data_IF_728864394572
#
_entry.id   IF_728864394572
#
_cell.length_a   1.000
_cell.length_b   1.000
_cell.length_c   1.000
_cell.angle_alpha   90.00
_cell.angle_beta   90.00
_cell.angle_gamma   90.00
#
_symmetry.space_group_name_H-M   'P 1'
#
loop_
_entity.id
_entity.type
_entity.pdbx_description
1 polymer ?
#
# COMPACT_ATOMS: atom_id res chain seq x y z
N UNK A 1 -27.16 -14.58 -2.24
CA UNK A 1 -26.89 -13.18 -1.79
C UNK A 1 -26.47 -13.69 -0.23
N UNK A 2 -26.98 -13.46 0.81
CA UNK A 2 -26.73 -13.60 2.41
C UNK A 2 -25.53 -14.64 2.27
N UNK A 3 -25.66 -15.79 2.18
CA UNK A 3 -24.39 -16.57 2.33
C UNK A 3 -23.20 -16.13 1.54
N UNK A 4 -23.12 -15.74 0.53
CA UNK A 4 -21.77 -14.97 -0.45
C UNK A 4 -21.08 -13.69 0.40
N UNK A 5 -22.26 -12.69 1.10
CA UNK A 5 -21.87 -11.94 2.18
C UNK A 5 -21.06 -12.56 3.20
N UNK A 6 -21.36 -13.29 3.99
CA UNK A 6 -21.38 -14.05 4.83
C UNK A 6 -20.12 -15.08 4.94
N UNK A 7 -19.80 -15.36 3.80
CA UNK A 7 -18.59 -15.84 3.80
C UNK A 7 -17.14 -14.87 3.11
N UNK A 8 -17.87 -13.65 2.44
CA UNK A 8 -16.64 -13.14 1.79
C UNK A 8 -16.55 -12.28 3.70
N UNK A 9 -16.92 -12.54 4.05
CA UNK A 9 -16.98 -11.53 6.09
C UNK A 9 -16.03 -12.74 6.43
N UNK A 10 -16.32 -13.59 6.31
CA UNK A 10 -15.61 -14.88 7.49
C UNK A 10 -13.89 -15.22 6.62
N UNK A 11 -13.66 -14.65 5.17
CA UNK A 11 -12.85 -14.67 4.48
C UNK A 11 -11.60 -13.20 4.83
N UNK A 12 -12.88 -12.21 5.34
CA UNK A 12 -12.14 -11.21 6.21
C UNK A 12 -10.93 -11.43 7.10
N UNK A 13 -12.30 -11.71 7.95
CA UNK A 13 -11.82 -12.14 9.26
C UNK A 13 -10.71 -13.06 9.58
N UNK A 14 -10.40 -14.03 8.62
CA UNK A 14 -9.45 -14.86 8.64
C UNK A 14 -8.54 -14.82 8.10
N UNK A 15 -8.52 -13.37 6.65
CA UNK A 15 -7.27 -12.76 6.48
C UNK A 15 -6.69 -11.97 7.58
N UNK A 16 -7.33 -11.36 8.27
CA UNK A 16 -6.69 -9.98 9.34
C UNK A 16 -5.65 -11.00 10.40
N UNK A 17 -6.80 -11.96 10.86
CA UNK A 17 -6.06 -12.88 12.03
C UNK A 17 -4.68 -13.13 10.98
N UNK A 18 -4.27 -13.72 9.76
CA UNK A 18 -3.38 -14.20 9.44
C UNK A 18 -2.52 -13.21 8.86
N UNK A 19 -2.82 -12.12 8.76
CA UNK A 19 -1.94 -10.79 8.76
C UNK A 19 -1.28 -10.81 10.00
N UNK A 20 -1.65 -10.76 11.26
CA UNK A 20 -1.76 -10.42 12.05
C UNK A 20 -0.73 -11.81 12.61
N UNK A 21 -0.88 -12.63 12.35
CA UNK A 21 -0.05 -14.20 12.68
C UNK A 21 0.91 -13.55 12.43
N UNK A 22 0.85 -13.32 10.72
CA UNK A 22 2.45 -13.29 10.05
C UNK A 22 3.43 -12.02 10.53
N UNK A 23 2.80 -10.86 10.62
CA UNK A 23 3.57 -9.72 11.35
C UNK A 23 4.32 -9.90 12.51
N UNK A 24 3.32 -10.66 13.20
CA UNK A 24 4.28 -11.02 14.30
C UNK A 24 5.67 -11.79 14.03
N UNK A 25 5.00 -12.73 13.32
CA UNK A 25 6.39 -13.52 12.89
C UNK A 25 7.27 -12.92 12.40
N UNK A 26 7.38 -11.89 11.75
CA UNK A 26 8.30 -10.64 10.82
C UNK A 26 9.15 -9.96 11.83
N UNK A 27 8.27 -9.34 13.12
CA UNK A 27 8.46 -8.52 14.13
C UNK A 27 9.68 -9.38 14.91
N UNK A 28 9.31 -10.80 15.16
CA UNK A 28 9.76 -11.37 16.35
C UNK A 28 11.07 -12.19 15.40
N UNK A 29 11.32 -12.44 14.57
CA UNK A 29 12.49 -12.88 13.78
C UNK A 29 13.01 -12.68 12.42
N UNK A 30 12.18 -12.03 11.96
CA UNK A 30 12.49 -11.36 10.63
C UNK A 30 12.94 -10.18 10.15
N UNK A 31 13.53 -9.31 11.08
CA UNK A 31 14.10 -7.98 11.12
C UNK A 31 14.71 -7.79 9.83
N UNK A 32 16.08 -8.31 10.15
CA UNK A 32 17.03 -8.69 9.09
C UNK A 32 16.86 -9.20 7.47
N UNK A 33 16.16 -9.88 7.34
CA UNK A 33 15.48 -10.30 6.24
C UNK A 33 15.38 -9.65 4.91
N UNK A 34 15.85 -10.36 3.65
CA UNK A 34 15.31 -9.41 2.64
C UNK A 34 14.22 -9.55 1.61
N UNK A 35 13.89 -11.04 1.58
CA UNK A 35 13.09 -12.05 1.55
C UNK A 35 12.05 -12.45 3.07
N UNK A 36 11.33 -11.78 3.09
CA UNK A 36 10.22 -12.52 4.20
C UNK A 36 9.48 -14.00 3.75
N UNK A 37 10.21 -15.07 4.91
CA UNK A 37 8.99 -16.66 4.52
C UNK A 37 8.15 -16.43 5.81
N UNK A 38 7.34 -16.49 5.81
CA UNK A 38 6.63 -16.73 6.65
C UNK A 38 6.19 -18.02 6.88
N UNK A 39 6.09 -18.98 7.87
CA UNK A 39 4.69 -20.63 7.76
C UNK A 39 4.02 -20.10 8.78
N UNK A 40 2.72 -20.18 8.40
CA UNK A 40 1.36 -20.27 8.81
C UNK A 40 0.49 -21.86 8.71
N UNK A 41 1.17 -22.80 9.67
CA UNK A 41 0.94 -24.07 9.06
C UNK A 41 -0.93 -24.09 9.13
N UNK A 42 -1.79 -23.04 10.71
CA UNK A 42 -2.55 -23.34 10.83
C UNK A 42 -4.13 -22.48 10.09
N UNK A 43 -3.11 -21.61 8.72
CA UNK A 43 -3.68 -20.85 7.85
C UNK A 43 -4.19 -21.88 6.56
N UNK A 44 -5.42 -21.17 6.08
CA UNK A 44 -5.60 -21.85 5.20
C UNK A 44 -5.28 -21.86 3.36
N UNK A 45 -4.47 -22.42 2.75
CA UNK A 45 -3.78 -22.18 1.41
C UNK A 45 -4.41 -21.10 0.63
N UNK A 46 -5.93 -20.84 0.72
CA UNK A 46 -6.55 -20.10 -0.49
C UNK A 46 -6.37 -18.44 0.11
N UNK A 47 -5.86 -18.39 1.09
CA UNK A 47 -5.33 -17.21 2.15
C UNK A 47 -4.33 -16.94 1.44
N UNK A 48 -3.18 -17.58 1.50
CA UNK A 48 -2.03 -17.17 1.86
C UNK A 48 -1.20 -16.09 0.87
N UNK A 49 -1.85 -15.75 -0.70
CA UNK A 49 -1.62 -15.26 -1.24
C UNK A 49 -1.90 -13.89 -1.15
N UNK A 50 -3.39 -13.61 -0.62
CA UNK A 50 -3.68 -12.35 0.32
C UNK A 50 -2.64 -12.12 1.15
N UNK A 51 -2.11 -12.86 2.11
CA UNK A 51 -1.80 -12.76 3.41
C UNK A 51 -0.18 -11.87 2.49
N UNK A 52 0.53 -12.52 2.15
CA UNK A 52 1.51 -12.46 1.32
C UNK A 52 1.93 -11.18 0.63
N UNK A 53 0.43 -10.42 -0.31
CA UNK A 53 0.43 -9.25 -0.71
C UNK A 53 -0.07 -8.24 0.57
N UNK A 54 -0.60 -7.85 1.71
CA UNK A 54 -0.50 -7.46 2.41
C UNK A 54 0.84 -7.54 3.23
N UNK A 55 1.50 -8.34 3.89
CA UNK A 55 2.66 -7.90 4.44
C UNK A 55 3.86 -7.30 3.49
N UNK A 56 3.82 -7.80 1.86
CA UNK A 56 4.86 -6.89 1.35
C UNK A 56 4.06 -5.51 0.95
N UNK A 57 2.97 -4.92 1.22
CA UNK A 57 2.39 -3.74 1.43
C UNK A 57 2.94 -2.86 2.37
N UNK A 58 2.98 -3.71 3.72
CA UNK A 58 3.70 -2.68 4.82
C UNK A 58 4.86 -2.72 5.18
N UNK A 59 5.87 -4.59 4.58
CA UNK A 59 7.07 -4.20 4.54
C UNK A 59 8.16 -3.45 3.34
N UNK A 60 7.19 -3.11 2.36
CA UNK A 60 7.89 -3.26 1.37
C UNK A 60 8.94 -4.42 0.76
N UNK A 61 8.99 -5.42 1.22
CA UNK A 61 10.06 -6.69 0.79
C UNK A 61 8.81 -7.54 0.20
N UNK A 62 9.58 -8.21 -0.64
CA UNK A 62 9.41 -9.73 -1.76
C UNK A 62 8.97 -10.77 -0.60
N UNK A 63 7.90 -11.25 -0.50
CA UNK A 63 7.16 -12.28 0.42
C UNK A 63 6.78 -13.70 -0.05
N UNK A 64 7.41 -14.53 0.90
CA UNK A 64 6.35 -15.68 1.23
C UNK A 64 5.59 -16.03 2.22
N UNK A 65 4.12 -16.56 1.45
CA UNK A 65 3.53 -17.40 2.44
C UNK A 65 3.60 -18.56 2.79
N UNK A 66 3.56 -18.91 3.49
CA UNK A 66 3.77 -20.58 3.54
C UNK A 66 2.40 -20.98 4.33
N UNK A 67 1.31 -22.61 4.12
CA UNK A 67 0.88 -23.04 4.75
C UNK A 67 1.21 -24.49 4.25
N UNK A 68 0.03 -24.92 5.84
CA UNK A 68 0.20 -26.39 5.66
C UNK A 68 -1.06 -27.26 4.52
N UNK A 69 -0.27 -27.92 3.87
CA UNK A 69 -1.22 -29.00 2.95
C UNK A 69 -1.22 -30.44 3.21
N UNK A 70 -2.24 -31.23 2.09
CA UNK A 70 -2.22 -32.65 3.05
C UNK A 70 -0.69 -33.24 2.20
N UNK A 71 0.09 -32.59 1.06
CA UNK A 71 1.32 -33.27 0.51
C UNK A 71 2.39 -32.69 1.12
N UNK A 72 2.07 -31.50 2.21
CA UNK A 72 3.57 -31.00 2.68
C UNK A 72 3.26 -29.37 2.83
N UNK A 73 4.03 -28.41 2.51
CA UNK A 73 3.83 -27.13 2.35
C UNK A 73 3.41 -26.58 1.06
N UNK A 74 2.25 -25.66 1.12
CA UNK A 74 2.38 -24.52 0.39
C UNK A 74 2.85 -23.24 -0.21
N UNK A 75 2.97 -22.92 -0.46
CA UNK A 75 3.42 -21.11 -0.80
C UNK A 75 2.86 -20.37 -1.75
N UNK A 76 2.81 -19.12 -1.34
CA UNK A 76 2.29 -18.32 -2.24
C UNK A 76 3.19 -17.09 -2.12
N UNK A 77 3.99 -16.43 -3.02
CA UNK A 77 4.86 -15.14 -2.83
C UNK A 77 4.15 -13.75 -4.28
N UNK A 78 4.60 -12.91 -3.23
CA UNK A 78 4.28 -11.33 -3.94
C UNK A 78 5.83 -10.46 -3.78
N UNK A 79 5.63 -10.05 -5.15
CA UNK A 79 7.09 -9.29 -5.37
C UNK A 79 7.08 -8.41 -4.91
N UNK A 80 7.94 -7.38 -4.88
CA UNK A 80 8.64 -5.49 -5.58
C UNK A 80 9.09 -5.50 -6.67
N UNK A 81 9.15 -4.44 -7.13
CA UNK A 81 9.62 -4.27 -9.04
C UNK A 81 10.99 -4.79 -9.18
N UNK A 82 11.73 -4.38 -7.87
CA UNK A 82 13.58 -4.69 -7.96
C UNK A 82 13.42 -6.48 -8.31
N UNK A 83 12.58 -7.53 -7.62
CA UNK A 83 12.64 -8.65 -7.39
C UNK A 83 11.69 -9.32 -8.17
N UNK A 84 12.20 -10.49 -8.86
CA UNK A 84 11.71 -11.45 -9.76
C UNK A 84 11.64 -12.89 -8.88
N UNK A 85 10.46 -13.13 -8.48
CA UNK A 85 9.66 -14.36 -7.63
C UNK A 85 10.31 -15.51 -8.46
N UNK A 86 9.98 -15.44 -10.34
CA UNK A 86 10.23 -16.72 -10.30
C UNK A 86 12.07 -16.87 -10.80
N UNK A 87 12.60 -15.85 -11.01
CA UNK A 87 14.45 -16.17 -11.27
C UNK A 87 14.78 -16.54 -9.95
N UNK A 88 14.62 -15.74 -9.14
CA UNK A 88 14.91 -16.05 -7.32
C UNK A 88 14.35 -17.63 -7.11
N UNK A 89 13.28 -17.98 -7.42
CA UNK A 89 12.77 -19.38 -7.17
C UNK A 89 13.91 -20.80 -8.13
N UNK A 90 14.11 -20.21 -9.62
CA UNK A 90 14.96 -21.15 -10.04
C UNK A 90 16.34 -21.16 -9.53
N UNK A 91 16.85 -20.60 -8.81
CA UNK A 91 18.09 -20.67 -7.85
C UNK A 91 18.23 -21.62 -6.76
N UNK A 92 16.37 -21.72 -6.21
CA UNK A 92 16.55 -22.87 -5.19
C UNK A 92 15.59 -24.14 -5.67
N UNK A 93 15.44 -24.50 -6.90
CA UNK A 93 14.58 -25.46 -7.16
C UNK A 93 14.72 -26.78 -7.36
N UNK A 94 15.88 -26.88 -6.15
CA UNK A 94 16.03 -28.39 -5.89
C UNK A 94 15.18 -28.59 -4.66
N UNK A 95 14.84 -27.64 -3.53
CA UNK A 95 14.06 -27.70 -2.51
C UNK A 95 12.43 -27.94 -3.21
N UNK A 96 12.25 -27.81 -3.81
CA UNK A 96 10.47 -27.99 -4.56
C UNK A 96 10.11 -29.11 -4.92
N UNK A 97 9.00 -29.68 -5.27
CA UNK A 97 8.13 -30.51 -5.58
C UNK A 97 7.57 -29.80 -6.98
N UNK A 98 7.07 -28.52 -6.30
CA UNK A 98 6.17 -27.90 -7.55
C UNK A 98 6.75 -26.53 -7.32
N UNK A 99 6.62 -25.73 -8.19
CA UNK A 99 6.93 -24.23 -8.28
C UNK A 99 6.72 -23.40 -9.98
N UNK A 100 6.11 -22.37 -9.67
CA UNK A 100 6.17 -21.53 -11.19
C UNK A 100 5.69 -20.21 -11.14
N UNK A 101 5.53 -19.19 -11.56
CA UNK A 101 5.22 -18.08 -11.51
C UNK A 101 5.62 -17.05 -12.51
N UNK A 102 5.57 -15.86 -12.06
CA UNK A 102 6.29 -14.60 -12.53
C UNK A 102 6.67 -13.24 -11.79
N UNK A 103 7.73 -12.66 -12.70
CA UNK A 103 7.95 -11.77 -11.52
C UNK A 103 7.48 -11.37 -10.30
N UNK A 104 6.30 -10.63 -10.28
CA UNK A 104 5.49 -10.05 -9.36
C UNK A 104 4.73 -11.20 -8.48
N UNK A 105 4.73 -12.54 -8.78
CA UNK A 105 3.44 -13.47 -8.24
C UNK A 105 4.02 -15.03 -8.10
N UNK A 106 4.50 -15.66 -7.55
CA UNK A 106 4.60 -16.76 -7.58
C UNK A 106 4.17 -18.01 -6.67
N UNK A 107 3.82 -19.47 -6.83
CA UNK A 107 3.42 -20.31 -5.76
C UNK A 107 4.43 -20.95 -6.08
N UNK A 108 4.28 -22.05 -4.88
CA UNK A 108 5.42 -23.32 -4.44
C UNK A 108 4.58 -24.38 -3.33
N UNK A 109 5.33 -25.60 -4.19
CA UNK A 109 5.05 -26.84 -2.64
C UNK A 109 6.57 -27.28 -2.31
N UNK A 110 6.31 -27.46 -1.49
CA UNK A 110 8.13 -28.13 -0.43
C UNK A 110 7.74 -29.39 0.39
N UNK A 111 8.45 -30.03 1.41
CA UNK A 111 8.40 -30.28 2.03
C UNK A 111 8.68 -29.76 2.93
N UNK A 112 7.89 -30.23 4.29
CA UNK A 112 7.88 -29.10 5.65
C UNK A 112 9.84 -28.82 6.18
N UNK A 113 10.01 -30.07 5.75
CA UNK A 113 11.37 -29.89 6.37
C UNK A 113 12.56 -29.22 5.89
N UNK A 114 12.32 -28.80 4.26
CA UNK A 114 12.86 -27.44 3.50
C UNK A 114 12.43 -26.38 3.59
N UNK A 115 11.19 -26.03 4.66
CA UNK A 115 10.63 -24.61 5.05
C UNK A 115 11.87 -23.97 5.67
N UNK A 116 12.74 -23.94 6.46
CA UNK A 116 13.72 -23.35 6.84
C UNK A 116 15.11 -23.11 6.09
N UNK A 117 15.61 -24.16 5.41
CA UNK A 117 16.65 -24.25 4.31
C UNK A 117 15.95 -23.26 3.03
N UNK A 118 14.78 -23.37 2.90
CA UNK A 118 14.21 -22.27 1.68
C UNK A 118 14.55 -20.73 2.38
N UNK A 119 14.09 -20.82 3.96
CA UNK A 119 14.11 -19.05 4.78
C UNK A 119 15.82 -18.69 3.85
N UNK A 120 16.58 -19.62 4.11
CA UNK A 120 18.20 -19.30 4.30
C UNK A 120 18.29 -19.24 3.22
N UNK A 121 18.18 -20.08 1.99
CA UNK A 121 18.47 -19.68 0.57
C UNK A 121 18.17 -18.26 0.27
N UNK A 122 17.00 -18.90 0.06
CA UNK A 122 16.79 -17.36 -0.94
C UNK A 122 16.85 -15.96 -0.16
N UNK A 123 17.43 -15.76 1.18
CA UNK A 123 18.37 -14.82 1.32
C UNK A 123 19.21 -14.31 1.40
N UNK A 124 20.22 -15.89 0.95
CA UNK A 124 21.56 -15.76 1.01
C UNK A 124 21.77 -15.65 -0.39
N UNK A 125 20.59 -15.94 -1.51
CA UNK A 125 20.84 -15.56 -2.70
C UNK A 125 20.01 -14.46 -3.19
N UNK A 126 19.90 -13.14 -2.76
CA UNK A 126 19.51 -12.50 -2.87
C UNK A 126 19.87 -10.97 -2.83
N UNK A 127 20.13 -10.67 -4.02
CA UNK A 127 20.54 -9.10 -4.22
C UNK A 127 20.12 -7.81 -4.38
N UNK A 128 19.21 -8.19 -3.70
CA UNK A 128 18.47 -6.51 -3.62
C UNK A 128 19.77 -5.78 -2.35
N UNK A 129 19.85 -4.46 -2.27
CA UNK A 129 20.25 -3.31 -1.70
C UNK A 129 19.09 -2.80 -0.90
N UNK A 130 19.54 -1.98 0.38
CA UNK A 130 18.60 -1.14 1.21
C UNK A 130 18.25 -0.40 0.30
N UNK A 131 18.19 0.33 -0.97
CA UNK A 131 17.50 1.35 -1.80
C UNK A 131 16.33 0.46 -2.55
N UNK A 132 16.47 -0.70 -2.85
CA UNK A 132 15.65 -1.44 -3.29
C UNK A 132 13.89 -1.85 -2.67
N UNK A 133 14.76 -1.03 -1.17
CA UNK A 133 13.45 -1.44 -0.53
C UNK A 133 12.31 -0.23 0.09
N UNK A 134 13.30 0.72 -0.73
CA UNK A 134 12.70 2.11 -0.59
C UNK A 134 11.51 2.66 -1.57
N UNK A 135 10.45 2.53 -1.52
CA UNK A 135 8.97 2.74 -1.86
C UNK A 135 9.47 4.02 -3.23
N UNK A 136 8.95 3.59 -4.13
CA UNK A 136 9.49 4.59 -5.43
C UNK A 136 7.85 4.89 -5.74
N UNK A 137 7.70 6.42 -5.90
CA UNK A 137 6.24 6.78 -6.55
C UNK A 137 6.96 7.60 -7.75
N UNK A 138 6.07 7.14 -8.87
CA UNK A 138 5.95 7.92 -10.04
C UNK A 138 5.49 8.72 -9.95
N UNK A 139 5.93 10.06 -10.26
CA UNK A 139 4.65 11.37 -10.99
C UNK A 139 5.14 11.11 -12.40
N UNK A 140 3.83 11.18 -12.92
CA UNK A 140 3.98 11.88 -14.17
C UNK A 140 4.57 13.18 -14.59
N UNK A 141 3.80 13.79 -14.10
CA UNK A 141 3.76 15.24 -14.35
C UNK A 141 3.93 16.39 -13.16
N UNK A 142 4.83 17.49 -12.43
CA UNK A 142 4.75 17.90 -11.38
C UNK A 142 3.31 19.43 -11.34
N UNK A 143 2.65 19.57 -11.23
CA UNK A 143 1.39 20.26 -11.64
C UNK A 143 1.10 20.83 -10.12
N UNK A 144 1.19 22.64 -9.77
CA UNK A 144 0.52 22.65 -8.95
C UNK A 144 -1.17 22.58 -8.48
N UNK A 145 -1.80 22.32 -7.50
CA UNK A 145 -2.98 21.95 -7.11
C UNK A 145 -3.99 22.84 -7.75
N UNK A 146 -3.71 24.08 -7.87
CA UNK A 146 -4.70 25.09 -8.17
C UNK A 146 -4.93 25.45 -9.86
N UNK A 147 -3.78 24.16 -10.57
CA UNK A 147 -4.00 24.46 -11.86
C UNK A 147 -5.08 23.73 -12.38
N UNK A 148 -5.35 22.28 -12.14
CA UNK A 148 -6.60 21.65 -12.58
C UNK A 148 -7.70 22.26 -12.56
N UNK A 149 -8.01 22.62 -13.48
CA UNK A 149 -9.87 22.76 -14.18
C UNK A 149 -10.79 21.72 -14.54
N UNK A 150 -11.83 22.12 -14.75
CA UNK A 150 -13.05 21.30 -15.10
C UNK A 150 -12.60 20.78 -16.55
N UNK A 151 -12.32 21.43 -17.71
CA UNK A 151 -11.69 21.05 -19.06
C UNK A 151 -10.89 19.76 -18.65
N UNK A 152 -9.94 20.08 -17.96
CA UNK A 152 -8.55 19.19 -17.97
C UNK A 152 -9.21 17.99 -17.40
N UNK A 153 -9.61 18.01 -16.12
CA UNK A 153 -10.29 17.27 -15.57
C UNK A 153 -10.87 16.01 -16.89
N UNK A 154 -11.85 16.62 -17.40
CA UNK A 154 -12.84 15.93 -18.36
C UNK A 154 -11.40 15.21 -19.52
N UNK A 155 -10.60 16.01 -19.86
CA UNK A 155 -9.57 15.10 -20.93
C UNK A 155 -8.96 14.13 -20.39
N UNK A 156 -8.40 14.62 -18.59
CA UNK A 156 -7.65 13.09 -18.08
C UNK A 156 -8.80 11.78 -18.34
N UNK A 157 -10.29 12.08 -18.07
CA UNK A 157 -11.29 10.91 -17.81
C UNK A 157 -11.40 10.54 -19.53
N UNK A 158 -10.55 10.81 -20.35
CA UNK A 158 -10.70 10.36 -21.94
C UNK A 158 -9.73 9.02 -22.09
N UNK A 159 -8.74 9.08 -21.16
CA UNK A 159 -7.95 8.03 -20.39
C UNK A 159 -8.32 6.53 -19.98
N UNK A 160 -8.79 6.72 -19.36
CA UNK A 160 -10.55 5.25 -18.97
C UNK A 160 -10.49 4.81 -19.70
N UNK A 161 -10.37 3.17 -19.65
CA UNK A 161 -10.16 2.85 -18.31
C UNK A 161 -8.94 3.10 -17.74
N UNK A 162 -8.72 3.32 -16.39
CA UNK A 162 -7.55 2.73 -15.60
C UNK A 162 -7.31 1.68 -15.51
N UNK A 163 -5.64 1.02 -15.45
CA UNK A 163 -5.73 -0.62 -14.91
C UNK A 163 -4.32 -0.49 -14.94
N UNK A 164 -4.00 -2.15 -15.13
CA UNK A 164 -2.59 -2.21 -14.41
C UNK A 164 -1.68 -2.02 -15.48
N UNK A 165 -2.09 -2.28 -17.19
CA UNK A 165 -1.49 -1.29 -18.06
C UNK A 165 -1.96 0.09 -18.47
N UNK A 166 -2.81 0.83 -18.22
CA UNK A 166 -3.06 2.23 -18.19
C UNK A 166 -3.55 2.89 -16.70
N UNK A 167 -2.20 3.16 -16.01
CA UNK A 167 -1.89 3.57 -15.00
C UNK A 167 -2.67 5.06 -14.83
N UNK A 168 -3.64 5.39 -13.63
CA UNK A 168 -3.86 6.36 -13.22
C UNK A 168 -3.22 7.90 -13.04
N UNK A 169 -2.70 8.77 -14.27
CA UNK A 169 -1.85 9.89 -14.08
C UNK A 169 -1.79 9.85 -12.69
N UNK A 170 -0.16 10.65 -12.21
CA UNK A 170 -0.28 11.23 -11.27
C UNK A 170 0.79 12.40 -11.18
N UNK A 171 -0.25 13.28 -9.98
CA UNK A 171 0.60 14.84 -10.51
C UNK A 171 1.38 14.77 -8.76
N UNK A 172 1.97 16.29 -9.02
CA UNK A 172 2.91 16.12 -7.73
C UNK A 172 2.84 17.72 -7.42
N UNK A 173 2.73 18.02 -6.18
CA UNK A 173 3.03 19.40 -5.51
C UNK A 173 3.33 19.41 -3.93
N UNK A 174 4.62 20.85 -4.09
CA UNK A 174 5.10 20.70 -2.60
C UNK A 174 4.34 22.09 -2.07
N UNK A 175 5.07 22.15 -0.56
CA UNK A 175 4.75 23.63 0.15
C UNK A 175 3.52 24.13 0.61
N UNK A 176 2.29 22.95 0.32
CA UNK A 176 1.35 23.26 0.46
C UNK A 176 1.07 23.56 1.90
N UNK A 177 0.31 24.81 2.50
CA UNK A 177 -0.36 25.28 4.03
C UNK A 177 -1.18 24.21 3.98
N UNK A 178 -1.61 23.27 5.39
CA UNK A 178 -2.92 22.81 5.94
C UNK A 178 -3.98 23.98 6.61
N UNK A 179 -4.78 24.32 5.89
CA UNK A 179 -5.43 25.50 6.37
C UNK A 179 -6.79 24.68 7.45
N UNK A 180 -6.95 23.30 7.24
CA UNK A 180 -8.43 22.72 8.06
C UNK A 180 -7.92 21.09 7.94
N UNK A 181 -8.07 20.17 8.68
CA UNK A 181 -8.25 19.01 8.52
C UNK A 181 -9.56 18.22 9.24
N UNK A 182 -10.12 17.66 8.64
CA UNK A 182 -11.58 17.21 9.54
C UNK A 182 -11.40 15.55 8.97
N UNK A 183 -11.98 14.33 9.93
CA UNK A 183 -12.41 13.18 9.80
C UNK A 183 -13.36 12.95 9.09
N UNK A 184 -13.70 12.39 8.20
CA UNK A 184 -15.38 12.27 7.84
C UNK A 184 -15.60 10.44 7.81
N UNK A 185 -16.34 9.96 7.32
CA UNK A 185 -16.80 8.59 6.63
C UNK A 185 -17.51 7.77 7.91
N UNK A 186 -17.92 6.87 7.63
CA UNK A 186 -18.63 6.35 8.64
C UNK A 186 -17.46 5.26 9.46
N UNK A 187 -16.39 5.07 8.72
CA UNK A 187 -15.51 4.39 9.40
C UNK A 187 -14.59 5.17 9.77
N UNK A 188 -14.46 6.58 9.71
CA UNK A 188 -13.41 7.57 10.10
C UNK A 188 -12.29 7.14 9.44
N UNK A 189 -12.45 7.15 8.41
CA UNK A 189 -11.10 6.56 7.52
C UNK A 189 -10.69 7.79 5.96
N UNK A 190 -11.63 8.32 6.31
CA UNK A 190 -11.20 9.52 5.16
C UNK A 190 -10.91 10.76 5.51
N UNK A 191 -9.92 11.44 5.76
CA UNK A 191 -9.53 12.52 5.85
C UNK A 191 -9.52 13.76 4.58
N UNK A 192 -10.47 14.67 4.88
CA UNK A 192 -10.93 15.61 4.64
C UNK A 192 -10.21 17.30 4.63
N UNK A 193 -9.01 17.83 3.43
CA UNK A 193 -8.30 18.87 3.75
C UNK A 193 -8.98 20.02 3.25
N UNK A 194 -8.48 20.86 3.57
CA UNK A 194 -8.14 22.24 2.94
C UNK A 194 -6.91 22.61 3.01
N UNK A 195 -6.15 22.65 1.76
CA UNK A 195 -4.85 23.03 1.10
C UNK A 195 -5.07 24.20 0.87
N UNK A 196 -4.11 25.06 0.92
CA UNK A 196 -3.57 26.08 0.93
C UNK A 196 -2.38 26.49 0.38
N UNK A 197 -2.37 27.10 -1.28
CA UNK A 197 -1.18 27.00 -1.90
C UNK A 197 -0.73 28.67 -1.41
N UNK A 198 0.97 28.52 -1.83
CA UNK A 198 1.79 29.81 -1.55
C UNK A 198 1.09 31.01 -2.00
N UNK A 199 0.30 30.97 -3.38
CA UNK A 199 -0.77 32.18 -4.08
C UNK A 199 -1.98 32.14 -2.84
N UNK A 200 -1.88 31.93 -1.72
CA UNK A 200 -3.43 32.04 -1.18
C UNK A 200 -4.51 31.23 -1.25
N UNK A 201 -4.76 30.47 -2.88
CA UNK A 201 -5.86 30.07 -2.83
C UNK A 201 -6.28 28.32 -1.95
N UNK A 202 -7.53 28.34 -1.70
CA UNK A 202 -7.33 27.27 -1.26
C UNK A 202 -8.53 26.29 -1.93
N UNK A 203 -7.67 24.96 -1.60
CA UNK A 203 -8.40 23.84 -2.42
C UNK A 203 -8.75 22.49 -1.82
N UNK A 204 -9.71 22.05 -2.25
CA UNK A 204 -10.49 20.68 -1.21
C UNK A 204 -9.46 19.93 -1.60
N UNK A 205 -8.93 19.29 -0.31
CA UNK A 205 -8.55 17.63 -0.80
C UNK A 205 -9.17 16.67 -0.50
N UNK A 206 -8.87 15.16 -0.34
CA UNK A 206 -9.30 14.28 0.43
C UNK A 206 -8.11 13.05 0.15
N UNK A 207 -8.08 12.46 1.29
CA UNK A 207 -7.21 11.59 1.98
C UNK A 207 -7.75 10.34 2.25
N UNK A 208 -7.97 8.72 1.28
CA UNK A 208 -7.95 7.47 2.08
C UNK A 208 -7.01 6.55 2.55
N UNK A 209 -7.01 6.71 3.92
CA UNK A 209 -5.78 5.92 4.22
C UNK A 209 -5.99 5.96 5.77
N UNK A 210 -4.88 6.02 6.65
CA UNK A 210 -4.87 5.35 7.89
C UNK A 210 -4.80 7.23 8.16
N UNK A 211 -5.40 7.81 9.15
CA UNK A 211 -5.58 9.03 9.34
C UNK A 211 -4.95 8.96 10.88
N UNK A 212 -4.68 8.32 11.45
CA UNK A 212 -3.44 8.31 12.75
C UNK A 212 -2.46 8.17 12.35
N UNK A 213 -1.70 7.12 11.21
CA UNK A 213 -0.72 7.45 11.07
C UNK A 213 -0.41 9.18 10.13
N UNK A 214 -1.53 9.57 9.56
CA UNK A 214 -1.52 10.61 9.00
C UNK A 214 -1.06 12.03 10.40
N UNK A 215 -1.56 12.00 11.35
CA UNK A 215 -1.67 12.47 12.69
C UNK A 215 0.14 12.68 13.37
N UNK A 216 0.35 10.91 13.67
CA UNK A 216 2.08 10.91 14.25
C UNK A 216 2.79 10.95 12.85
N UNK A 217 2.58 11.34 11.67
CA UNK A 217 3.87 11.66 10.34
C UNK A 217 3.95 13.31 10.94
N UNK A 218 2.99 13.93 10.79
CA UNK A 218 3.11 15.21 10.98
C UNK A 218 3.34 15.79 12.70
N UNK A 219 2.81 14.84 13.44
CA UNK A 219 3.41 15.08 14.77
C UNK A 219 5.12 15.12 15.25
N UNK A 220 5.49 14.03 14.60
CA UNK A 220 6.60 13.61 14.51
C UNK A 220 7.33 15.30 13.94
N UNK A 221 6.82 15.34 12.90
CA UNK A 221 7.85 16.31 11.70
C UNK A 221 7.63 17.72 12.45
N UNK A 222 6.28 18.37 12.99
CA UNK A 222 5.99 19.79 13.27
C UNK A 222 5.51 19.70 14.83
N UNK A 223 5.43 19.02 15.21
CA UNK A 223 4.98 19.01 16.71
C UNK A 223 3.29 18.82 16.81
N UNK A 224 2.63 18.10 17.83
CA UNK A 224 1.50 16.99 17.92
C UNK A 224 0.61 18.71 18.35
N UNK A 225 0.93 19.80 18.59
CA UNK A 225 0.36 21.31 18.97
C UNK A 225 -0.27 21.59 17.54
N UNK A 226 0.81 21.88 16.40
CA UNK A 226 0.31 21.86 15.03
C UNK A 226 -0.43 20.81 14.20
N UNK A 227 -0.40 20.09 14.33
CA UNK A 227 -1.22 18.99 14.28
C UNK A 227 -2.69 19.45 14.72
N UNK A 228 -2.63 19.76 16.07
CA UNK A 228 -4.50 19.68 16.89
C UNK A 228 -4.75 21.24 16.02
N UNK A 229 -4.18 22.37 15.63
CA UNK A 229 -4.38 23.30 15.48
C UNK A 229 -5.00 23.11 13.81
N UNK A 230 -4.52 22.21 13.15
CA UNK A 230 -4.58 21.90 12.09
C UNK A 230 -6.26 21.39 11.80
N UNK A 231 -6.55 20.39 12.75
CA UNK A 231 -7.78 19.51 12.98
C UNK A 231 -9.14 20.65 13.34
N UNK A 232 -8.54 21.78 14.32
CA UNK A 232 -9.36 22.83 14.97
C UNK A 232 -9.66 23.94 13.57
N UNK A 233 -9.07 23.65 12.42
CA UNK A 233 -8.72 24.94 11.61
C UNK A 233 -8.49 26.42 11.76
N UNK A 234 -7.34 26.38 12.63
CA UNK A 234 -6.88 26.96 13.01
C UNK A 234 -5.33 27.23 12.45
N UNK A 235 -4.43 28.48 12.24
CA UNK A 235 -3.54 28.99 12.01
C UNK A 235 -2.76 27.87 12.65
N UNK A 236 -1.35 27.41 11.80
CA UNK A 236 -0.55 26.52 11.40
C UNK A 236 0.67 26.01 10.90
N UNK A 237 1.59 25.70 11.12
CA UNK A 237 3.33 26.09 10.64
C UNK A 237 3.54 24.51 9.72
N UNK A 238 2.57 23.79 9.53
CA UNK A 238 2.37 22.36 8.43
C UNK A 238 2.04 22.84 7.29
N UNK A 239 3.51 21.73 6.59
CA UNK A 239 4.01 21.92 5.02
C UNK A 239 3.88 21.43 4.39
N UNK A 240 3.17 20.48 3.62
CA UNK A 240 2.90 19.38 2.81
C UNK A 240 3.36 19.28 1.52
N UNK A 241 3.95 18.08 1.38
CA UNK A 241 3.89 17.75 -0.10
C UNK A 241 3.26 16.95 -0.69
N UNK A 242 2.24 16.73 -1.73
CA UNK A 242 1.46 16.01 -2.29
C UNK A 242 1.72 15.01 -3.46
N UNK A 243 1.18 13.81 -3.50
CA UNK A 243 1.11 13.08 -4.81
C UNK A 243 -0.66 12.65 -5.15
N UNK A 244 -1.08 13.29 -5.95
CA UNK A 244 -2.58 13.36 -6.28
C UNK A 244 -3.21 13.47 -7.67
N UNK A 245 -4.40 12.92 -7.66
CA UNK A 245 -5.37 12.96 -8.76
C UNK A 245 -5.96 13.89 -8.46
N UNK A 246 -6.61 15.01 -9.65
CA UNK A 246 -7.87 15.56 -9.70
C UNK A 246 -9.06 14.81 -10.49
N UNK A 247 -10.03 15.05 -9.14
CA UNK A 247 -11.75 14.63 -9.47
C UNK A 247 -12.52 15.96 -9.56
N UNK A 248 -13.71 15.47 -10.11
CA UNK A 248 -14.59 16.95 -10.40
C UNK A 248 -15.69 16.45 -8.88
N UNK A 249 -15.58 16.67 -8.28
CA UNK A 249 -16.59 16.84 -6.96
C UNK A 249 -17.91 17.44 -7.21
N UNK A 250 -19.06 16.10 -7.78
CA UNK A 250 -20.67 16.90 -7.49
C UNK A 250 -21.53 16.85 -6.28
N UNK A 251 -21.59 18.23 -6.06
CA UNK A 251 -22.36 17.86 -4.26
C UNK A 251 -23.55 18.99 -4.91
N UNK A 252 -24.68 18.58 -4.83
CA UNK A 252 -26.09 19.25 -4.61
C UNK A 252 -26.00 20.20 -5.92
N UNK A 253 -25.74 19.67 -6.67
CA UNK A 253 -25.93 20.56 -8.37
C UNK A 253 -24.82 21.40 -8.71
N UNK A 254 -23.79 21.07 -7.50
CA UNK A 254 -22.23 22.11 -8.04
C UNK A 254 -21.51 21.25 -8.32
N UNK A 255 -20.41 21.86 -9.30
CA UNK A 255 -19.27 21.00 -9.52
C UNK A 255 -17.88 21.70 -9.37
N UNK A 256 -17.33 21.28 -8.85
CA UNK A 256 -16.01 21.76 -8.24
C UNK A 256 -14.45 20.79 -7.90
N UNK A 257 -13.29 21.40 -8.11
CA UNK A 257 -12.74 20.87 -8.60
C UNK A 257 -11.79 20.38 -7.23
N UNK A 258 -11.77 18.38 -7.11
CA UNK A 258 -11.11 18.58 -6.00
C UNK A 258 -9.70 17.48 -6.06
N UNK A 259 -8.96 17.71 -5.26
CA UNK A 259 -7.54 16.61 -5.54
C UNK A 259 -7.76 15.37 -4.49
N UNK A 260 -7.78 13.98 -4.59
CA UNK A 260 -7.71 12.82 -4.47
C UNK A 260 -5.85 12.43 -4.03
N UNK A 261 -5.69 13.22 -2.81
CA UNK A 261 -4.09 12.60 -2.39
C UNK A 261 -3.96 10.62 -2.14
N UNK A 262 -2.88 10.68 -2.88
CA UNK A 262 -2.39 9.09 -3.39
C UNK A 262 -1.11 9.16 -1.82
N UNK A 263 -0.39 10.01 -2.15
CA UNK A 263 1.12 9.58 -1.20
C UNK A 263 1.06 11.45 -0.52
N UNK A 264 1.85 11.78 0.96
CA UNK A 264 2.19 13.08 1.35
C UNK A 264 3.71 12.84 2.24
N UNK A 265 4.03 14.05 2.17
CA UNK A 265 5.51 14.07 2.53
C UNK A 265 5.30 15.43 3.81
#
# INVERSE_FOLDING_TARGET
AAELVDLNAQRKDMTAEGVELAMQQVEEGNTGEKVLVVYLPDVHESLAGIIAGRIREACHKPTFVLTKSEDGVKGSGRSIEAYSMYEELCKCQELFTKFGGHPMAAGLSLPEANVEIFREKINACCGLTEEDFIPKIKIDIPMPVDYPDIPLVNELLLLEPFGKANVKPQFADKNLGIDRAVVVGKNQNVLKLTLKTERGKSISAVYFGDVEEFREYYGRKYGENEVQQAFLGRTNGIRMSVVYYPEINRYQGNESIQIVIKNYQ
#
